data_IF_305293381830
#
_entry.id   IF_305293381830
#
_cell.length_a   1.000
_cell.length_b   1.000
_cell.length_c   1.000
_cell.angle_alpha   90.00
_cell.angle_beta   90.00
_cell.angle_gamma   90.00
#
_symmetry.space_group_name_H-M   'P 1'
#
loop_
_entity.id
_entity.type
_entity.pdbx_description
1 polymer ?
#
# COMPACT_ATOMS: atom_id res chain seq x y z
N UNK A 1 33.94 -7.49 -33.73
CA UNK A 1 33.59 -6.76 -32.69
C UNK A 1 32.60 -7.34 -31.55
N UNK A 2 32.45 -8.08 -30.77
CA UNK A 2 31.40 -8.96 -29.68
C UNK A 2 31.16 -7.12 -28.65
N UNK A 3 30.11 -7.15 -29.03
CA UNK A 3 29.56 -6.57 -27.77
C UNK A 3 28.87 -7.05 -26.95
N UNK A 4 29.27 -7.44 -25.79
CA UNK A 4 28.49 -8.17 -24.40
C UNK A 4 26.72 -7.61 -24.14
N UNK A 5 26.33 -8.61 -25.18
CA UNK A 5 24.78 -8.17 -24.28
C UNK A 5 25.01 -8.88 -23.20
N UNK A 6 24.82 -8.62 -21.84
CA UNK A 6 24.69 -8.72 -20.51
C UNK A 6 23.14 -8.21 -20.41
N UNK A 7 22.84 -9.04 -20.11
CA UNK A 7 21.44 -8.89 -19.40
C UNK A 7 21.24 -8.42 -18.21
N UNK A 8 20.95 -7.26 -17.94
CA UNK A 8 20.78 -6.50 -16.85
C UNK A 8 20.10 -7.38 -16.02
N UNK A 9 21.11 -7.20 -15.00
CA UNK A 9 20.49 -8.75 -13.71
C UNK A 9 19.66 -7.47 -13.10
N UNK A 10 18.02 -7.66 -13.32
CA UNK A 10 17.08 -7.02 -12.69
C UNK A 10 17.29 -7.35 -11.21
N UNK A 11 17.73 -6.93 -10.62
CA UNK A 11 17.68 -7.00 -9.04
C UNK A 11 16.18 -7.34 -9.00
N UNK A 12 15.95 -8.21 -8.07
CA UNK A 12 14.56 -8.42 -7.54
C UNK A 12 14.42 -7.56 -6.42
N UNK A 13 14.61 -6.65 -6.07
CA UNK A 13 14.48 -5.73 -4.91
C UNK A 13 12.77 -5.86 -4.61
N UNK A 14 12.72 -7.11 -3.93
CA UNK A 14 11.65 -7.21 -3.17
C UNK A 14 11.92 -7.18 -1.46
N UNK A 15 10.95 -6.03 -0.99
CA UNK A 15 11.40 -6.30 0.73
C UNK A 15 10.52 -6.14 1.31
N UNK A 16 10.86 -6.55 2.44
CA UNK A 16 9.41 -7.08 3.53
C UNK A 16 9.36 -5.94 4.55
N UNK A 17 8.55 -5.77 4.84
CA UNK A 17 7.91 -4.38 5.56
C UNK A 17 6.66 -5.00 6.90
N UNK A 18 7.53 -4.98 8.15
CA UNK A 18 7.17 -5.15 8.99
C UNK A 18 6.52 -4.24 9.38
N UNK A 19 4.87 -4.62 10.30
CA UNK A 19 4.14 -3.73 11.00
C UNK A 19 3.89 -4.22 12.37
N UNK A 20 4.37 -5.32 12.93
CA UNK A 20 4.20 -5.89 13.86
C UNK A 20 4.53 -7.78 13.77
N UNK A 21 4.99 -8.61 15.09
CA UNK A 21 4.98 -9.86 15.06
C UNK A 21 4.17 -10.58 13.67
N UNK A 22 2.94 -10.40 13.70
CA UNK A 22 2.22 -11.10 12.84
C UNK A 22 1.79 -10.34 11.65
N UNK A 23 1.79 -9.39 11.40
CA UNK A 23 1.81 -8.68 9.93
C UNK A 23 2.82 -8.20 9.11
N UNK A 24 3.72 -9.18 8.45
CA UNK A 24 4.45 -8.80 7.39
C UNK A 24 4.02 -8.57 6.03
N UNK A 25 4.68 -7.89 5.19
CA UNK A 25 4.03 -7.75 3.96
C UNK A 25 5.08 -7.67 3.10
N UNK A 26 5.46 -8.21 1.89
CA UNK A 26 6.50 -7.83 0.98
C UNK A 26 5.79 -7.72 -0.39
N UNK A 27 6.88 -6.17 -0.54
CA UNK A 27 6.35 -5.51 -1.82
C UNK A 27 7.49 -5.24 -2.98
N UNK A 28 7.40 -5.51 -4.28
CA UNK A 28 8.34 -5.49 -4.86
C UNK A 28 8.35 -4.27 -6.08
N UNK A 29 9.57 -3.51 -5.24
CA UNK A 29 9.90 -2.45 -5.56
C UNK A 29 9.37 -1.95 -7.02
N UNK A 30 9.96 -2.97 -7.91
CA UNK A 30 10.21 -2.84 -9.59
C UNK A 30 9.18 -2.31 -9.83
N UNK A 31 7.90 -3.25 -9.48
CA UNK A 31 6.39 -3.18 -9.61
C UNK A 31 5.52 -2.50 -9.07
N UNK A 32 6.01 -1.76 -8.14
CA UNK A 32 5.29 -1.25 -7.44
C UNK A 32 3.91 -1.80 -7.04
N UNK A 33 3.97 -3.36 -6.21
CA UNK A 33 3.23 -4.08 -5.92
C UNK A 33 3.01 -5.09 -4.93
N UNK A 34 2.25 -5.76 -3.99
CA UNK A 34 2.56 -6.94 -3.01
C UNK A 34 2.91 -8.15 -3.70
N UNK A 35 3.95 -8.54 -2.97
CA UNK A 35 4.27 -10.12 -3.08
C UNK A 35 2.86 -10.91 -2.71
N UNK A 36 2.16 -11.46 -3.40
CA UNK A 36 1.10 -12.71 -2.73
C UNK A 36 1.84 -13.52 -2.41
N UNK A 37 2.26 -13.73 -1.48
CA UNK A 37 2.37 -15.09 -0.30
C UNK A 37 1.95 -15.35 0.47
N UNK A 38 1.95 -16.23 1.42
CA UNK A 38 0.96 -16.95 2.54
C UNK A 38 1.20 -15.97 3.68
N UNK A 39 2.06 -14.74 3.60
CA UNK A 39 2.14 -13.53 4.60
C UNK A 39 0.56 -12.63 4.23
N UNK A 40 0.50 -12.56 2.90
CA UNK A 40 -0.42 -11.79 2.17
C UNK A 40 -1.83 -12.19 2.43
N UNK A 41 -1.72 -13.16 2.14
CA UNK A 41 -3.16 -14.48 1.98
C UNK A 41 -3.54 -14.57 3.53
N UNK A 42 -3.08 -14.71 4.65
CA UNK A 42 -3.01 -14.54 5.87
C UNK A 42 -3.86 -13.47 6.57
N UNK A 43 -2.82 -12.44 6.28
CA UNK A 43 -3.71 -11.26 6.58
C UNK A 43 -4.93 -10.82 6.01
N UNK A 44 -5.36 -11.20 4.88
CA UNK A 44 -6.80 -11.01 4.14
C UNK A 44 -7.49 -11.59 4.30
N UNK A 45 -7.27 -12.90 5.06
CA UNK A 45 -8.41 -13.44 6.04
C UNK A 45 -8.29 -13.26 7.26
N UNK A 46 -7.86 -12.33 7.77
CA UNK A 46 -7.73 -12.60 9.29
C UNK A 46 -8.35 -10.81 9.68
N UNK A 47 -9.47 -11.02 10.29
CA UNK A 47 -10.02 -9.90 10.68
C UNK A 47 -9.04 -9.08 11.71
N UNK A 48 -8.89 -9.56 12.69
CA UNK A 48 -8.14 -9.21 13.29
C UNK A 48 -6.87 -8.43 13.11
N UNK A 49 -6.42 -8.92 12.36
CA UNK A 49 -4.63 -8.38 11.47
C UNK A 49 -5.42 -7.31 10.71
N UNK A 50 -6.75 -7.05 10.04
CA UNK A 50 -6.85 -6.92 9.21
C UNK A 50 -7.27 -4.92 10.19
N UNK A 51 -8.13 -5.31 11.09
CA UNK A 51 -7.95 -4.02 12.52
C UNK A 51 -6.96 -3.35 12.84
N UNK A 52 -5.52 -4.69 12.94
CA UNK A 52 -4.27 -3.54 13.94
C UNK A 52 -4.21 -2.98 11.75
N UNK A 53 -4.03 -3.42 10.88
CA UNK A 53 -3.72 -2.63 9.80
C UNK A 53 -4.32 -1.39 9.87
N UNK A 54 -5.72 -1.14 9.41
CA UNK A 54 -6.09 -0.26 9.69
C UNK A 54 -5.42 1.16 10.60
N UNK A 55 -5.09 0.59 11.50
CA UNK A 55 -4.19 1.54 12.40
C UNK A 55 -2.87 1.66 12.36
N UNK A 56 -2.33 1.04 11.19
CA UNK A 56 -1.11 1.36 10.33
C UNK A 56 -1.14 2.09 10.05
N UNK A 57 -2.47 2.73 9.18
CA UNK A 57 -2.47 3.81 8.19
C UNK A 57 -1.56 5.38 8.40
N UNK A 58 -1.97 5.72 9.52
CA UNK A 58 -1.05 7.10 10.78
C UNK A 58 0.27 6.58 11.01
N UNK A 59 1.22 5.68 10.37
CA UNK A 59 2.20 5.14 10.57
C UNK A 59 2.99 6.08 9.41
N UNK A 60 4.04 7.07 10.04
CA UNK A 60 5.13 7.92 9.25
C UNK A 60 6.55 7.64 8.80
N UNK A 61 6.70 5.88 9.30
CA UNK A 61 7.92 5.42 8.91
C UNK A 61 8.60 5.22 7.23
N UNK A 62 9.30 6.55 7.48
CA UNK A 62 10.08 6.48 5.95
C UNK A 62 10.55 4.98 5.31
N UNK A 63 10.21 4.59 4.30
CA UNK A 63 10.66 3.53 3.96
C UNK A 63 11.98 3.54 2.84
N UNK A 64 12.31 4.95 2.04
CA UNK A 64 13.09 5.15 1.44
C UNK A 64 12.72 4.70 -0.47
N UNK A 65 11.92 4.20 0.02
CA UNK A 65 11.51 3.85 -1.41
C UNK A 65 10.13 5.03 -2.28
N UNK A 66 11.35 5.09 -3.56
CA UNK A 66 10.41 6.27 -4.39
C UNK A 66 9.98 5.53 -5.15
N UNK A 67 8.45 6.11 -5.83
CA UNK A 67 7.61 5.42 -6.47
C UNK A 67 7.26 6.52 -7.72
N UNK A 68 6.83 6.32 -9.09
CA UNK A 68 6.19 7.50 -9.75
C UNK A 68 5.20 8.04 -9.52
N UNK A 69 4.32 7.54 -8.54
CA UNK A 69 3.17 8.03 -7.99
C UNK A 69 2.92 8.70 -6.89
N UNK A 70 4.23 8.95 -6.36
CA UNK A 70 4.42 9.57 -4.98
C UNK A 70 5.40 11.20 -4.75
N UNK A 71 5.20 12.24 -4.43
CA UNK A 71 6.11 12.98 -4.78
C UNK A 71 7.51 13.06 -3.62
N UNK A 72 7.16 12.20 -2.66
CA UNK A 72 8.60 11.75 -1.36
C UNK A 72 8.24 10.02 -1.34
N UNK A 73 8.92 10.06 -0.66
CA UNK A 73 9.06 8.05 -0.54
C UNK A 73 8.10 7.23 0.14
N UNK A 74 8.01 6.34 -0.25
CA UNK A 74 6.91 5.58 0.85
C UNK A 74 6.62 5.71 2.20
N UNK A 75 5.91 5.48 2.91
CA UNK A 75 6.03 5.30 4.15
C UNK A 75 5.16 4.02 4.33
N UNK A 76 5.51 3.41 5.87
CA UNK A 76 4.80 2.01 6.29
C UNK A 76 3.25 2.15 6.00
N UNK A 77 2.47 3.79 6.39
CA UNK A 77 0.81 4.23 6.56
C UNK A 77 0.92 4.27 4.90
N UNK A 78 1.39 4.00 3.82
CA UNK A 78 1.30 4.32 2.32
C UNK A 78 0.75 2.52 2.46
N UNK A 79 1.99 1.87 2.87
CA UNK A 79 1.51 0.26 2.33
C UNK A 79 0.61 -0.49 2.78
N UNK A 80 0.07 0.08 4.45
CA UNK A 80 -0.95 -0.27 4.99
C UNK A 80 -2.13 0.02 4.17
N UNK A 81 -2.29 1.83 4.03
CA UNK A 81 -3.45 2.34 3.11
C UNK A 81 -3.91 0.79 1.70
N UNK A 82 -2.65 0.94 0.55
CA UNK A 82 -2.48 0.75 -0.88
C UNK A 82 -3.39 -1.30 -0.40
N UNK A 83 -2.54 -1.70 0.82
CA UNK A 83 -2.91 -3.02 1.00
C UNK A 83 -4.35 -3.10 1.60
N UNK A 84 -5.15 -2.29 2.49
CA UNK A 84 -6.73 -2.49 2.59
C UNK A 84 -7.21 -2.40 1.32
N UNK A 85 -6.74 -1.04 0.59
CA UNK A 85 -6.96 -0.81 -0.56
C UNK A 85 -7.54 -1.82 -1.94
N UNK A 86 -6.66 -2.50 -1.81
CA UNK A 86 -6.33 -3.71 -3.14
C UNK A 86 -7.36 -4.91 -2.49
N UNK A 87 -7.34 -5.11 -1.34
CA UNK A 87 -8.03 -6.63 -0.60
C UNK A 87 -9.44 -6.10 -0.48
N UNK A 88 -9.89 -4.77 -0.97
CA UNK A 88 -11.34 -4.29 -0.95
C UNK A 88 -12.05 -3.53 0.56
N UNK A 89 -11.05 -3.74 1.54
CA UNK A 89 -11.12 -3.16 2.98
C UNK A 89 -11.44 -2.13 3.15
N UNK A 90 -10.85 -1.09 2.37
CA UNK A 90 -11.34 0.02 1.70
C UNK A 90 -11.90 0.67 0.43
N UNK A 91 -13.04 0.80 -0.09
CA UNK A 91 -13.22 1.60 -1.03
C UNK A 91 -13.19 3.01 -1.28
N UNK A 92 -12.30 3.69 -1.59
CA UNK A 92 -11.41 5.24 -2.12
C UNK A 92 -13.02 5.52 -2.56
N UNK A 93 -13.72 5.57 -3.27
CA UNK A 93 -14.86 6.32 -3.62
C UNK A 93 -16.00 6.44 -2.56
N UNK A 94 -16.34 5.27 -1.67
CA UNK A 94 -17.30 5.23 -0.52
C UNK A 94 -16.70 5.93 0.58
N UNK A 95 -15.63 5.73 0.89
CA UNK A 95 -14.82 6.31 2.36
C UNK A 95 -14.43 7.05 2.76
N UNK A 96 -14.05 7.78 0.92
CA UNK A 96 -13.21 9.29 1.06
C UNK A 96 -14.85 10.42 0.08
N UNK A 97 -14.88 9.64 -0.85
CA UNK A 97 -16.22 10.52 -1.81
C UNK A 97 -15.30 11.38 -2.60
N UNK A 98 -13.93 10.92 -2.77
CA UNK A 98 -13.15 11.36 -3.82
C UNK A 98 -12.65 10.62 -4.92
N UNK A 99 -13.17 11.24 -6.62
CA UNK A 99 -12.80 10.01 -7.46
C UNK A 99 -10.75 10.39 -8.03
N UNK A 100 -10.32 8.88 -8.12
CA UNK A 100 -9.06 8.91 -8.80
C UNK A 100 -8.98 8.23 -9.94
N UNK A 101 -9.71 9.03 -11.27
CA UNK A 101 -9.86 8.30 -12.21
C UNK A 101 -9.00 7.82 -13.09
N UNK A 102 -7.33 8.25 -13.03
CA UNK A 102 -6.40 7.89 -13.48
C UNK A 102 -5.45 7.16 -12.45
N UNK A 103 -5.24 6.04 -13.23
CA UNK A 103 -3.82 4.99 -12.96
C UNK A 103 -2.78 4.93 -13.47
N UNK A 104 -2.26 5.19 -12.80
CA UNK A 104 -0.56 4.74 -13.31
C UNK A 104 -0.12 2.77 -13.56
N UNK A 105 0.84 2.99 -14.42
CA UNK A 105 1.56 1.51 -14.45
C UNK A 105 1.39 0.57 -13.13
N UNK A 106 1.66 1.10 -12.54
CA UNK A 106 1.25 0.26 -10.64
C UNK A 106 0.08 -0.07 -10.77
N UNK A 107 -0.97 0.61 -11.18
CA UNK A 107 -2.47 0.11 -10.88
C UNK A 107 -2.63 1.09 -9.46
N UNK A 108 -1.66 2.05 -8.95
CA UNK A 108 -1.88 2.91 -8.01
C UNK A 108 -3.12 4.37 -8.61
N UNK A 109 -3.65 4.32 -8.04
CA UNK A 109 -4.11 6.15 -8.61
C UNK A 109 -3.50 7.18 -8.66
N UNK A 110 -3.17 7.97 -9.30
CA UNK A 110 -2.41 9.28 -9.53
C UNK A 110 -2.67 10.42 -8.54
N UNK A 111 -2.10 10.95 -7.80
CA UNK A 111 -2.34 11.75 -6.77
C UNK A 111 -2.96 11.02 -5.66
N UNK A 112 -3.44 9.67 -5.30
CA UNK A 112 -3.30 9.50 -4.29
C UNK A 112 -2.62 9.47 -2.93
N UNK A 113 -1.28 8.43 -3.38
CA UNK A 113 -0.26 9.04 -1.67
C UNK A 113 -0.26 10.02 -1.54
N UNK A 114 0.29 11.06 -2.81
CA UNK A 114 0.13 12.50 -2.30
C UNK A 114 -1.02 12.83 -1.21
N UNK A 115 -2.09 12.53 -2.00
CA UNK A 115 -3.65 13.44 -1.15
C UNK A 115 -3.14 12.55 -0.05
N UNK A 116 -2.96 11.03 0.62
CA UNK A 116 -2.62 10.66 1.51
C UNK A 116 -1.64 11.36 2.90
N UNK A 117 -0.05 11.65 1.86
CA UNK A 117 0.57 12.46 2.59
C UNK A 117 0.12 13.33 3.52
N UNK A 118 -0.86 14.23 2.55
CA UNK A 118 -1.28 15.91 3.44
C UNK A 118 -2.49 15.30 4.04
N UNK A 119 -3.25 14.20 4.47
CA UNK A 119 -4.84 14.09 5.02
C UNK A 119 -4.46 12.83 5.73
N UNK A 120 -3.75 12.17 6.23
CA UNK A 120 -3.19 11.25 6.67
C UNK A 120 -4.25 10.69 7.46
N UNK A 121 -4.31 11.76 8.85
CA UNK A 121 -4.89 11.53 9.96
C UNK A 121 -6.66 11.35 9.71
N UNK A 122 -6.89 11.93 8.59
CA UNK A 122 -8.14 12.68 8.20
C UNK A 122 -8.75 11.66 7.31
N UNK A 123 -7.94 10.63 6.86
CA UNK A 123 -8.45 9.65 5.90
C UNK A 123 -8.22 8.13 6.81
N UNK A 124 -7.48 8.43 7.62
CA UNK A 124 -7.23 6.85 8.57
C UNK A 124 -9.05 6.84 9.22
N UNK A 125 -9.01 7.94 9.33
CA UNK A 125 -10.31 8.47 11.05
C UNK A 125 -11.61 7.89 9.60
N UNK A 126 -11.21 8.50 8.50
CA UNK A 126 -12.50 7.61 7.68
C UNK A 126 -13.00 6.70 6.85
N UNK A 127 -11.66 6.40 6.77
CA UNK A 127 -11.63 4.91 6.37
C UNK A 127 -12.28 3.59 6.94
N UNK A 128 -11.71 3.71 8.74
CA UNK A 128 -12.14 3.16 10.10
C UNK A 128 -13.25 3.19 10.14
N UNK A 129 -13.95 4.68 10.17
CA UNK A 129 -15.38 4.17 10.15
C UNK A 129 -16.32 4.05 9.18
N UNK A 130 -15.47 4.01 7.96
CA UNK A 130 -16.39 3.07 6.81
C UNK A 130 -16.48 2.19 7.09
N UNK A 131 -15.62 1.40 7.24
CA UNK A 131 -15.09 0.17 7.63
C UNK A 131 -16.08 -0.71 8.91
N UNK A 132 -16.17 0.34 9.75
CA UNK A 132 -17.06 -0.35 10.61
C UNK A 132 -18.86 -0.14 10.69
N UNK A 133 -18.94 0.84 9.62
CA UNK A 133 -20.16 0.87 9.06
C UNK A 133 -20.61 -0.05 8.08
N UNK A 134 -20.00 -0.75 7.61
CA UNK A 134 -20.02 -1.72 6.45
C UNK A 134 -20.47 -3.24 7.38
N UNK A 135 -20.73 -3.38 9.05
CA UNK A 135 -21.14 -4.17 9.27
C UNK A 135 -22.62 -4.20 10.29
N UNK A 136 -23.01 -2.67 9.88
CA UNK A 136 -24.88 -2.63 10.15
C UNK A 136 -25.61 -3.02 8.90
#
# INVERSE_FOLDING_TARGET
MSLNNSPKEYLKEEIQIVFSKDIKLKWDIAKSRFVKDSYYENIKNNRELIKKLFNSITDTTDLKIKTDTKTNTLKKGDIAFLYLNETGEIQLYKCLKIQFDILDKSRIPYGLLDYLETNRAEVAKKVKECHQNKKG
#
